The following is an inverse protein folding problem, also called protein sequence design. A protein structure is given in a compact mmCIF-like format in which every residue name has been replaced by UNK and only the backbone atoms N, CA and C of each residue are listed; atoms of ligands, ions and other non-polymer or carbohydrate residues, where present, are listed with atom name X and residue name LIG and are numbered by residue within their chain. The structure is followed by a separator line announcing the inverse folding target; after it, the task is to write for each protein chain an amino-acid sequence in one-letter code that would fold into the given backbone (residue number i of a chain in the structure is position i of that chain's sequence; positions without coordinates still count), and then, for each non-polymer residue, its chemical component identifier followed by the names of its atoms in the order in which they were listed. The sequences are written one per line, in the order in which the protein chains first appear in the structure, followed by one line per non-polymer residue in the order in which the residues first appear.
data_IF_835979043643
#
_entry.id   IF_835979043643
#
_cell.length_a   1.000
_cell.length_b   1.000
_cell.length_c   1.000
_cell.angle_alpha   90.00
_cell.angle_beta   90.00
_cell.angle_gamma   90.00
#
_symmetry.space_group_name_H-M   'P 1'
#
loop_
_entity.id
_entity.type
_entity.pdbx_description
1 polymer ?
#
# COMPACT_ATOMS: atom_id res chain seq x y z
N UNK A 1 0.39 15.32 -3.43
CA UNK A 1 -1.03 15.36 -4.07
C UNK A 1 -1.55 16.31 -4.63
N UNK A 2 0.01 16.87 -5.26
CA UNK A 2 -0.46 17.53 -7.04
C UNK A 2 -0.74 16.39 -8.00
N UNK A 3 -0.57 15.21 -7.99
CA UNK A 3 -1.31 14.46 -8.75
C UNK A 3 -2.51 13.80 -8.45
N UNK A 4 -3.84 14.04 -9.33
CA UNK A 4 -4.52 13.33 -8.56
C UNK A 4 -5.11 12.21 -8.52
N UNK A 5 -4.84 11.29 -9.51
CA UNK A 5 -4.78 9.92 -9.59
C UNK A 5 -3.83 9.61 -7.84
N UNK A 6 -3.48 9.81 -7.30
CA UNK A 6 -2.43 9.14 -6.19
C UNK A 6 -3.29 9.79 -5.13
N UNK A 7 -3.85 11.02 -5.08
CA UNK A 7 -4.64 11.86 -3.83
C UNK A 7 -6.03 11.10 -3.90
N UNK A 8 -6.33 10.29 -4.96
CA UNK A 8 -7.81 9.84 -5.59
C UNK A 8 -7.67 8.49 -4.80
N UNK A 9 -6.48 7.83 -5.46
CA UNK A 9 -5.96 6.40 -4.49
C UNK A 9 -5.83 6.35 -3.26
N UNK A 10 -5.32 7.29 -2.62
CA UNK A 10 -5.19 7.16 -1.07
C UNK A 10 -6.47 7.59 -0.21
N UNK A 11 -7.31 8.42 -1.13
CA UNK A 11 -8.93 8.97 -0.36
C UNK A 11 -9.81 7.63 -0.09
N UNK A 12 -9.74 6.93 -1.80
CA UNK A 12 -10.56 5.47 -1.92
C UNK A 12 -9.74 4.30 -0.96
N UNK A 13 -8.28 4.30 -0.88
CA UNK A 13 -7.75 3.39 0.38
C UNK A 13 -8.60 3.69 1.77
N UNK A 14 -8.42 4.67 2.05
CA UNK A 14 -8.42 5.47 3.55
C UNK A 14 -9.60 5.17 3.94
N UNK A 15 -10.41 5.47 3.03
CA UNK A 15 -11.83 5.54 3.13
C UNK A 15 -12.56 3.94 3.32
N UNK A 16 -12.21 3.33 2.26
CA UNK A 16 -13.01 1.75 1.97
C UNK A 16 -12.22 0.89 3.07
N UNK A 17 -10.66 0.63 3.28
CA UNK A 17 -9.84 -0.46 3.62
C UNK A 17 -9.36 0.02 5.30
N UNK A 18 -8.48 1.52 5.50
CA UNK A 18 -8.13 1.66 6.82
C UNK A 18 -9.26 2.08 7.81
N UNK A 19 -10.10 3.10 7.87
CA UNK A 19 -10.73 3.56 8.73
C UNK A 19 -12.00 2.83 8.70
N UNK A 20 -12.31 1.72 7.90
CA UNK A 20 -13.44 0.53 8.64
C UNK A 20 -12.53 -0.39 9.65
N UNK A 21 -11.18 -0.51 9.69
CA UNK A 21 -10.46 -1.43 10.86
C UNK A 21 -10.15 -0.93 12.16
N UNK A 22 -10.55 0.48 11.94
CA UNK A 22 -9.92 1.37 13.12
C UNK A 22 -10.96 1.13 14.34
N UNK A 23 -10.51 0.86 15.47
CA UNK A 23 -11.24 1.41 16.83
C UNK A 23 -11.71 2.46 17.15
N UNK A 24 -13.07 2.62 17.44
CA UNK A 24 -13.59 4.08 17.96
C UNK A 24 -12.84 4.81 18.67
N UNK A 25 -12.11 6.01 18.14
CA UNK A 25 -11.59 6.77 19.62
C UNK A 25 -12.56 7.91 20.03
N UNK A 26 -12.93 8.13 21.32
CA UNK A 26 -13.93 9.36 21.83
C UNK A 26 -13.64 10.57 21.28
N UNK A 27 -14.31 10.84 20.68
CA UNK A 27 -13.99 12.53 20.03
C UNK A 27 -13.36 12.82 18.77
N UNK A 28 -13.20 11.76 17.98
CA UNK A 28 -12.05 11.53 17.25
C UNK A 28 -12.89 11.59 15.94
N UNK A 29 -13.13 12.03 14.70
CA UNK A 29 -13.98 11.50 13.22
C UNK A 29 -12.33 11.35 12.80
N UNK A 30 -12.66 10.62 12.24
CA UNK A 30 -11.64 9.74 11.17
C UNK A 30 -11.70 10.07 9.83
N UNK A 31 -12.58 11.06 9.42
CA UNK A 31 -12.93 11.03 8.73
C UNK A 31 -12.12 13.20 8.41
N UNK A 32 -12.66 13.79 9.57
CA UNK A 32 -12.14 15.00 9.74
C UNK A 32 -10.70 14.79 9.88
N UNK A 33 -10.55 14.12 10.55
CA UNK A 33 -8.50 13.42 10.48
C UNK A 33 -7.95 13.51 9.45
N UNK A 34 -8.60 12.14 8.36
CA UNK A 34 -7.95 12.15 7.28
C UNK A 34 -7.98 13.54 6.05
N UNK A 35 -8.74 14.52 6.24
CA UNK A 35 -8.69 15.57 5.62
C UNK A 35 -7.66 16.42 6.03
N UNK A 36 -7.26 16.31 7.11
CA UNK A 36 -6.52 17.50 7.80
C UNK A 36 -4.80 16.82 7.50
N UNK A 37 -4.77 15.37 7.72
CA UNK A 37 -3.82 14.71 7.00
C UNK A 37 -3.49 15.13 5.57
N UNK A 38 -4.02 14.86 4.16
CA UNK A 38 -4.21 15.16 3.24
C UNK A 38 -3.59 16.94 2.92
N UNK A 39 -4.53 17.80 3.79
CA UNK A 39 -3.68 18.97 3.85
C UNK A 39 -2.68 19.40 4.21
N UNK A 40 -2.01 18.22 5.02
CA UNK A 40 -0.94 18.14 5.33
C UNK A 40 0.40 17.84 4.76
N UNK A 41 0.24 17.16 3.81
CA UNK A 41 1.00 16.32 2.40
C UNK A 41 0.80 17.42 1.30
N UNK A 42 -0.48 18.42 0.91
CA UNK A 42 -0.30 19.02 0.30
C UNK A 42 0.55 20.57 0.67
N UNK A 43 1.59 20.91 1.62
CA UNK A 43 1.51 21.73 2.07
C UNK A 43 3.33 21.94 1.16
N UNK A 44 3.31 22.87 0.33
CA UNK A 44 4.91 22.81 -0.51
C UNK A 44 6.02 23.46 0.48
N UNK A 45 5.75 23.68 1.79
CA UNK A 45 6.55 24.64 2.49
C UNK A 45 7.25 23.20 3.41
N UNK A 46 6.27 22.36 3.61
CA UNK A 46 6.87 20.69 4.21
C UNK A 46 7.79 19.89 3.09
N UNK A 47 8.62 20.41 2.70
CA UNK A 47 9.81 19.77 1.76
C UNK A 47 9.96 18.35 1.99
N UNK A 48 8.96 17.74 2.43
CA UNK A 48 9.27 16.14 2.25
C UNK A 48 9.77 15.59 1.14
N UNK A 49 10.50 14.66 0.84
CA UNK A 49 10.85 13.88 -0.20
C UNK A 49 10.36 12.58 -0.40
N UNK A 50 9.92 12.18 -1.47
CA UNK A 50 9.52 10.75 -1.58
C UNK A 50 11.09 9.69 -1.71
N UNK A 51 12.42 10.28 -2.02
CA UNK A 51 13.52 9.77 -1.69
C UNK A 51 13.80 9.23 -0.05
N UNK A 52 13.20 10.31 0.95
CA UNK A 52 13.38 10.28 2.16
C UNK A 52 12.35 8.99 2.83
N UNK A 53 11.17 8.95 2.54
CA UNK A 53 9.78 8.30 2.33
C UNK A 53 10.04 6.71 2.53
N UNK A 54 10.53 6.45 1.27
CA UNK A 54 10.64 5.30 0.39
C UNK A 54 11.66 4.35 1.22
N UNK A 55 12.93 5.44 2.11
CA UNK A 55 13.75 4.18 2.83
C UNK A 55 13.13 3.71 4.37
N UNK A 56 13.74 2.05 4.33
CA UNK A 56 13.47 1.46 5.26
C UNK A 56 11.38 1.11 4.92
N UNK A 57 11.58 0.93 3.48
CA UNK A 57 9.90 0.54 3.29
C UNK A 57 9.68 -1.05 4.28
N UNK A 58 10.36 -2.05 4.34
CA UNK A 58 10.54 -3.24 4.57
C UNK A 58 10.14 -3.15 6.30
N UNK A 59 10.69 -2.29 6.48
CA UNK A 59 10.22 -2.43 8.13
C UNK A 59 9.25 -1.73 8.58
N UNK A 60 8.40 -0.48 7.92
CA UNK A 60 7.32 -0.30 8.02
C UNK A 60 6.13 -0.59 7.56
N UNK A 61 5.93 -1.24 6.36
CA UNK A 61 5.17 -1.44 5.82
C UNK A 61 4.75 -2.74 6.59
N UNK A 62 5.18 -3.52 7.40
CA UNK A 62 4.87 -4.71 8.23
C UNK A 62 4.24 -3.99 9.49
N UNK A 63 4.35 -2.61 9.85
CA UNK A 63 3.97 -2.31 11.07
C UNK A 63 2.93 -1.65 10.69
N UNK A 64 2.79 -0.78 9.70
CA UNK A 64 1.70 -0.04 9.29
C UNK A 64 0.74 -0.42 8.21
N UNK A 65 0.87 -1.17 7.40
CA UNK A 65 0.14 -1.74 6.36
C UNK A 65 -0.40 -3.18 6.47
N UNK A 66 0.58 -4.16 6.79
CA UNK A 66 0.08 -6.05 6.89
C UNK A 66 -1.07 -5.86 7.75
N UNK A 67 -0.72 -5.21 9.11
CA UNK A 67 -1.89 -5.67 10.11
C UNK A 67 -3.22 -4.90 9.70
N UNK A 68 -3.35 -4.01 9.05
CA UNK A 68 -4.61 -3.67 8.18
C UNK A 68 -5.22 -4.39 7.40
N UNK A 69 -4.09 -4.82 6.18
CA UNK A 69 -4.61 -6.40 5.63
C UNK A 69 -5.31 -7.49 6.31
N UNK A 70 -4.69 -7.86 7.31
CA UNK A 70 -5.33 -9.13 8.16
C UNK A 70 -6.41 -8.54 8.33
N UNK A 71 -6.53 -7.18 9.26
CA UNK A 71 -7.99 -7.28 9.65
C UNK A 71 -9.00 -6.95 8.94
N UNK A 72 -8.80 -6.84 7.40
CA UNK A 72 -9.86 -7.11 6.88
C UNK A 72 -9.96 -7.93 6.68
N UNK A 73 -9.34 -8.96 6.11
CA UNK A 73 -9.52 -10.18 5.62
C UNK A 73 -10.10 -11.09 6.66
N UNK A 74 -9.63 -10.87 8.24
CA UNK A 74 -10.47 -11.22 9.46
C UNK A 74 -11.75 -10.76 9.25
N UNK A 75 -12.04 -10.01 8.71
CA UNK A 75 -13.66 -9.47 9.08
C UNK A 75 -13.88 -9.76 7.78
N UNK A 76 -13.61 -10.33 7.08
CA UNK A 76 -14.62 -10.72 5.78
C UNK A 76 -14.62 -9.71 4.20
N UNK A 77 -13.77 -8.28 4.77
CA UNK A 77 -13.67 -7.42 3.92
C UNK A 77 -12.22 -7.75 2.83
N UNK A 78 -12.97 -7.19 2.10
CA UNK A 78 -11.27 -6.92 0.33
C UNK A 78 -10.17 -6.04 1.55
N UNK A 79 -8.98 -6.44 0.30
CA UNK A 79 -7.69 -5.75 0.39
C UNK A 79 -7.29 -5.44 -0.72
N UNK A 80 -7.89 -5.18 -1.88
CA UNK A 80 -7.61 -4.71 -3.04
C UNK A 80 -6.64 -3.34 -3.21
N UNK A 81 -6.99 -2.43 -2.07
CA UNK A 81 -6.03 -1.25 -2.86
C UNK A 81 -4.63 -1.62 -1.75
N UNK A 82 -4.77 -1.79 -0.76
CA UNK A 82 -4.18 -2.07 0.47
C UNK A 82 -2.81 -3.65 -0.92
N UNK A 83 -3.20 -4.56 -1.61
CA UNK A 83 -2.44 -5.02 -2.01
C UNK A 83 -1.80 -4.43 -3.23
N UNK A 84 -2.60 -3.48 -3.89
CA UNK A 84 -1.18 -2.49 -4.63
C UNK A 84 -0.42 -1.62 -3.85
N UNK A 85 -0.32 -1.53 -2.73
CA UNK A 85 0.40 -0.76 -2.15
C UNK A 85 1.49 -1.90 -1.91
N UNK A 86 1.34 -3.14 -1.60
CA UNK A 86 2.39 -4.30 -1.25
C UNK A 86 2.90 -4.16 -3.00
N UNK A 87 1.89 -4.33 -4.06
CA UNK A 87 2.53 -4.38 -5.35
C UNK A 87 3.62 -3.20 -5.81
N UNK A 88 3.06 -2.21 -5.81
CA UNK A 88 3.97 -0.54 -6.30
C UNK A 88 5.30 -0.91 -5.25
N UNK A 89 5.69 -1.55 -3.87
CA UNK A 89 6.67 -1.54 -3.51
C UNK A 89 7.52 -2.86 -4.01
N UNK A 90 6.78 -3.98 -4.41
CA UNK A 90 7.75 -5.11 -4.77
C UNK A 90 7.98 -4.83 -6.69
N UNK A 91 7.68 -3.53 -7.06
CA UNK A 91 7.96 -2.92 -7.74
C UNK A 91 9.16 -2.05 -8.02
N UNK A 92 9.18 -1.15 -7.13
CA UNK A 92 9.76 -0.32 -6.61
C UNK A 92 11.31 -0.95 -5.64
N UNK A 93 11.07 -2.17 -5.40
CA UNK A 93 12.35 -2.86 -4.71
C UNK A 93 13.11 -3.81 -6.61
N UNK A 94 12.18 -4.22 -7.28
CA UNK A 94 13.17 -4.68 -8.55
C UNK A 94 13.46 -3.42 -9.32
N UNK A 95 13.11 -2.32 -9.49
CA UNK A 95 14.09 -1.15 -9.47
C UNK A 95 15.24 -0.45 -9.27
N UNK A 96 15.40 -1.35 -7.47
CA UNK A 96 16.56 -1.12 -7.03
C UNK A 96 16.14 0.42 -6.18
N UNK A 97 14.90 0.25 -5.89
CA UNK A 97 14.28 1.98 -5.47
C UNK A 97 14.31 1.77 -3.70
N UNK A 98 14.65 0.68 -3.29
CA UNK A 98 14.74 0.41 -1.37
C UNK A 98 15.96 -0.08 -1.26
N UNK A 99 16.79 0.48 -1.23
CA UNK A 99 18.37 0.17 -1.56
C UNK A 99 18.64 -0.62 -0.06
N UNK A 100 18.46 -0.16 1.10
CA UNK A 100 18.41 -1.13 2.33
C UNK A 100 18.06 -2.07 2.41
N UNK A 101 16.78 -2.54 1.59
CA UNK A 101 15.56 -3.45 1.82
C UNK A 101 16.69 -4.85 1.85
N UNK A 102 17.67 -5.14 0.95
CA UNK A 102 18.19 -6.36 0.71
C UNK A 102 17.30 -7.47 -0.17
N UNK A 103 15.97 -6.60 -0.80
CA UNK A 103 15.45 -7.73 -1.04
C UNK A 103 15.65 -7.71 -3.02
N UNK A 104 15.87 -9.23 -3.35
CA UNK A 104 15.69 -10.05 -4.37
C UNK A 104 14.92 -10.31 -5.12
N UNK A 105 14.06 -9.56 -6.23
CA UNK A 105 13.09 -9.97 -6.87
C UNK A 105 13.47 -11.46 -7.97
N UNK A 106 12.83 -12.22 -7.32
CA UNK A 106 13.05 -13.78 -8.27
C UNK A 106 12.23 -13.61 -9.04
N UNK A 107 12.32 -14.76 -10.32
CA UNK A 107 11.75 -14.42 -11.32
C UNK A 107 10.09 -15.06 -11.27
N UNK A 108 9.75 -15.53 -9.95
CA UNK A 108 8.19 -15.69 -9.66
C UNK A 108 7.74 -14.46 -8.61
N UNK A 109 6.81 -13.65 -9.02
CA UNK A 109 6.11 -13.01 -8.19
C UNK A 109 5.98 -13.24 -6.94
N UNK A 110 5.10 -14.37 -6.94
CA UNK A 110 4.68 -15.12 -5.33
C UNK A 110 5.73 -14.80 -4.73
N UNK A 111 7.47 -15.74 -4.88
CA UNK A 111 8.35 -15.28 -4.23
C UNK A 111 8.56 -14.65 -2.81
N UNK A 112 7.88 -13.38 -3.60
CA UNK A 112 8.09 -12.19 -3.05
C UNK A 112 7.14 -12.25 -1.72
N UNK A 113 6.29 -12.49 -1.82
CA UNK A 113 5.30 -12.62 -0.27
C UNK A 113 5.57 -14.04 0.30
N UNK A 114 6.48 -14.28 0.13
CA UNK A 114 7.02 -15.84 0.70
C UNK A 114 8.14 -15.54 2.14
N UNK A 115 8.08 -14.14 1.97
CA UNK A 115 8.94 -13.56 2.62
C UNK A 115 9.00 -13.64 4.26
N UNK A 116 8.75 -14.39 5.10
CA UNK A 116 8.10 -14.67 5.94
C UNK A 116 8.48 -13.59 7.16
N UNK A 117 9.43 -13.61 7.30
CA UNK A 117 9.76 -12.13 8.41
C UNK A 117 9.19 -10.80 8.11
N UNK A 118 8.86 -10.63 6.34
CA UNK A 118 8.07 -9.71 6.40
C UNK A 118 6.54 -9.37 6.11
N UNK A 119 5.72 -10.62 5.72
CA UNK A 119 4.90 -10.89 5.62
C UNK A 119 3.92 -12.01 6.57
N UNK A 120 4.36 -12.65 7.28
CA UNK A 120 4.46 -13.72 8.22
C UNK A 120 3.38 -14.61 7.44
N UNK A 121 2.03 -14.73 7.72
CA UNK A 121 1.02 -15.49 6.87
C UNK A 121 0.02 -14.82 5.76
N UNK A 122 0.46 -14.07 5.81
CA UNK A 122 -0.60 -13.08 4.97
C UNK A 122 0.16 -13.62 3.24
N UNK A 123 1.33 -14.11 2.93
CA UNK A 123 1.99 -14.69 1.77
C UNK A 123 0.48 -16.18 1.47
N UNK A 124 0.15 -16.78 2.36
CA UNK A 124 -0.58 -17.92 2.12
C UNK A 124 -2.19 -17.41 1.75
N UNK A 125 -2.63 -16.10 1.98
CA UNK A 125 -3.94 -15.66 1.98
C UNK A 125 -4.53 -15.67 0.18
N UNK A 126 -4.71 -16.33 0.09
CA UNK A 126 -5.17 -16.59 -1.26
C UNK A 126 -5.92 -15.45 -2.16
N UNK A 127 -6.82 -14.54 -1.53
CA UNK A 127 -7.43 -13.58 -1.83
C UNK A 127 -6.63 -12.08 -1.85
N UNK A 128 -5.44 -12.20 -0.69
CA UNK A 128 -4.39 -10.96 -1.20
C UNK A 128 -3.46 -11.65 -2.09
N UNK A 129 -3.08 -12.77 -2.21
CA UNK A 129 -1.70 -12.93 -3.18
C UNK A 129 -2.76 -13.15 -4.51
N UNK A 130 -4.14 -13.10 -5.05
CA UNK A 130 -4.52 -12.79 -6.37
C UNK A 130 -4.35 -11.47 -6.47
N UNK A 131 -5.14 -10.91 -5.48
CA UNK A 131 -4.98 -9.69 -5.74
C UNK A 131 -3.26 -8.55 -5.78
N UNK A 132 -2.65 -8.82 -5.65
CA UNK A 132 -1.29 -9.03 -5.47
C UNK A 132 -1.01 -8.83 -6.74
N UNK A 133 -0.91 -10.32 -7.63
CA UNK A 133 -0.19 -10.29 -8.22
C UNK A 133 -0.54 -9.91 -9.60
N UNK A 134 -2.64 -10.02 -9.57
CA UNK A 134 -3.14 -8.90 -10.69
C UNK A 134 -2.38 -7.56 -11.01
N UNK A 135 -2.26 -7.08 -9.77
CA UNK A 135 -1.74 -5.79 -9.80
C UNK A 135 -0.42 -5.67 -10.15
N UNK A 136 1.24 -6.37 -9.44
CA UNK A 136 2.04 -6.58 -10.34
C UNK A 136 2.24 -6.44 -11.77
N UNK A 137 1.07 -7.89 -11.89
CA UNK A 137 1.13 -7.97 -13.37
C UNK A 137 0.90 -6.55 -14.37
N UNK A 138 -0.16 -6.11 -13.84
CA UNK A 138 -0.38 -4.34 -14.62
C UNK A 138 0.28 -3.88 -14.49
N UNK A 139 1.04 -3.36 -13.35
CA UNK A 139 2.20 -2.75 -13.20
C UNK A 139 3.37 -2.73 -14.10
N UNK A 140 4.00 -3.97 -14.19
CA UNK A 140 4.61 -4.31 -15.31
C UNK A 140 4.13 -4.42 -16.74
N UNK A 141 3.43 -4.80 -17.18
CA UNK A 141 2.43 -4.70 -18.17
C UNK A 141 1.84 -2.98 -19.11
N UNK A 142 1.50 -2.47 -18.26
CA UNK A 142 0.63 -1.14 -18.24
C UNK A 142 1.18 -0.09 -17.49
N UNK A 143 1.86 0.41 -16.40
CA UNK A 143 2.57 1.21 -15.71
C UNK A 143 1.45 1.60 -14.50
N UNK A 144 2.01 2.44 -13.60
CA UNK A 144 1.18 3.09 -12.45
C UNK A 144 0.16 3.89 -12.33
N UNK A 145 0.11 4.60 -13.66
CA UNK A 145 -1.22 5.50 -13.90
C UNK A 145 -1.94 5.10 -14.80
N UNK A 146 -2.35 3.88 -14.92
CA UNK A 146 -3.06 2.83 -16.22
C UNK A 146 -3.79 1.95 -14.56
N UNK A 147 -2.82 1.50 -14.07
CA UNK A 147 -3.17 0.90 -13.21
C UNK A 147 -4.11 1.31 -11.66
N UNK A 148 -3.69 2.65 -10.93
CA UNK A 148 -3.94 3.63 -10.66
C UNK A 148 -5.61 4.08 -10.52
N UNK A 149 -5.49 4.33 -12.34
CA UNK A 149 -7.00 4.69 -12.65
C UNK A 149 -8.21 3.42 -12.60
N UNK A 150 -7.25 2.03 -13.22
CA UNK A 150 -8.37 0.41 -13.00
C UNK A 150 -8.71 0.13 -11.32
N UNK A 151 -7.67 0.78 -10.13
CA UNK A 151 -8.37 0.59 -9.37
C UNK A 151 -9.06 1.70 -9.28
N UNK A 152 -9.62 2.61 -9.50
CA UNK A 152 -10.43 3.97 -8.93
C UNK A 152 -12.17 3.56 -9.80
N UNK A 153 -11.85 2.93 -10.42
CA UNK A 153 -12.97 2.61 -11.56
C UNK A 153 -13.58 1.09 -11.67
#
# INVERSE_FOLDING_TARGET
MANSLISEYLKKLVQEEIIPTLDTVPGVDFNQYFDLIESRFANPEVRDTVSRLRQDASNRLPKFILPIIQANLQQGNDCKGLALVIALWCRLCAAGGDPNSGIVIEDQPSAFLQMNDIFGTLGDKEVFVQHFLNWLKMLWDEGTSSTLKQYLY
#
